data_IF_039516857697
#
_entry.id   IF_039516857697
#
_cell.length_a   1.000
_cell.length_b   1.000
_cell.length_c   1.000
_cell.angle_alpha   90.00
_cell.angle_beta   90.00
_cell.angle_gamma   90.00
#
_symmetry.space_group_name_H-M   'P 1'
#
loop_
_entity.id
_entity.type
_entity.pdbx_description
1 polymer ?
#
# COMPACT_ATOMS: atom_id res chain seq x y z
N UNK A 1 17.18 22.74 13.52
CA UNK A 1 15.87 22.41 13.71
C UNK A 1 14.47 22.22 12.67
N UNK A 2 14.84 21.31 12.14
CA UNK A 2 13.90 20.55 11.09
C UNK A 2 12.46 20.39 11.51
N UNK A 3 11.36 21.09 11.48
CA UNK A 3 10.43 20.64 11.35
C UNK A 3 9.67 20.25 9.97
N UNK A 4 9.31 18.90 10.00
CA UNK A 4 8.86 17.81 9.02
C UNK A 4 7.46 17.91 9.07
N UNK A 5 6.73 18.74 7.83
CA UNK A 5 5.63 18.50 7.80
C UNK A 5 5.35 17.64 6.95
N UNK A 6 4.84 15.68 7.52
CA UNK A 6 4.83 14.78 7.09
C UNK A 6 3.21 15.01 6.45
N UNK A 7 3.10 15.64 5.78
CA UNK A 7 1.74 15.55 4.88
C UNK A 7 1.89 14.28 4.03
N UNK A 8 1.85 13.15 4.38
CA UNK A 8 1.86 11.43 3.96
C UNK A 8 0.30 11.34 3.61
N UNK A 9 0.11 11.53 2.04
CA UNK A 9 -0.83 10.98 1.19
C UNK A 9 -1.55 9.62 2.14
N UNK A 10 -0.68 9.08 2.92
CA UNK A 10 -0.61 7.70 3.73
C UNK A 10 -1.48 8.11 5.27
N UNK A 11 -1.87 6.69 5.39
CA UNK A 11 -2.58 6.39 6.84
C UNK A 11 -1.56 7.36 7.99
N UNK A 12 -0.59 8.22 8.21
CA UNK A 12 0.49 8.50 9.02
C UNK A 12 -0.36 10.24 9.15
N UNK A 13 -1.63 10.48 9.77
CA UNK A 13 -1.83 11.46 9.76
C UNK A 13 -1.73 12.01 11.11
N UNK A 14 -1.00 11.12 12.27
CA UNK A 14 -0.74 11.54 13.83
C UNK A 14 0.69 11.17 14.00
N UNK A 15 1.71 11.39 13.04
CA UNK A 15 2.85 10.80 13.79
C UNK A 15 4.03 11.44 15.18
N UNK A 16 4.14 10.73 16.24
CA UNK A 16 3.94 10.95 17.69
C UNK A 16 5.69 11.44 17.77
N UNK A 17 6.31 10.32 17.89
CA UNK A 17 7.87 9.70 18.22
C UNK A 17 8.21 9.25 16.66
N UNK A 18 9.94 9.34 16.79
CA UNK A 18 10.38 9.22 15.74
C UNK A 18 12.19 8.08 16.22
N UNK A 19 12.50 7.00 16.36
CA UNK A 19 13.69 6.40 16.46
C UNK A 19 14.06 5.97 15.20
N UNK A 20 15.68 5.76 15.56
CA UNK A 20 16.21 5.33 14.23
C UNK A 20 17.03 4.45 14.71
N UNK A 21 16.77 3.29 14.23
CA UNK A 21 17.54 1.87 14.35
C UNK A 21 19.12 1.59 13.67
N UNK A 22 19.95 0.84 14.04
CA UNK A 22 21.05 0.35 13.59
C UNK A 22 21.13 0.42 12.27
N UNK A 23 20.38 0.34 11.55
CA UNK A 23 20.13 -0.34 9.38
C UNK A 23 19.16 0.82 8.79
N UNK A 24 19.43 2.36 9.69
CA UNK A 24 18.87 3.35 9.35
C UNK A 24 17.36 3.89 8.81
N UNK A 25 16.34 2.73 9.04
CA UNK A 25 14.91 2.49 9.27
C UNK A 25 14.28 3.64 10.48
N UNK A 26 13.67 4.39 9.97
CA UNK A 26 12.65 5.01 11.61
C UNK A 26 11.54 4.35 11.78
N UNK A 27 11.52 4.09 13.13
CA UNK A 27 10.47 3.91 13.66
C UNK A 27 9.43 4.57 14.46
N UNK A 28 8.37 4.77 13.75
CA UNK A 28 7.14 6.28 13.82
C UNK A 28 6.37 5.47 14.62
N UNK A 29 5.95 6.10 15.72
CA UNK A 29 4.30 5.58 16.27
C UNK A 29 3.59 6.92 15.89
N UNK A 30 1.89 6.08 16.04
CA UNK A 30 1.02 6.73 15.37
C UNK A 30 -0.15 6.41 16.67
N UNK A 31 -1.40 7.00 16.04
CA UNK A 31 -2.89 6.49 16.34
C UNK A 31 -3.30 5.59 15.79
N UNK A 32 -2.41 4.68 15.04
CA UNK A 32 -3.07 2.99 13.92
C UNK A 32 -1.94 2.41 14.26
N UNK A 33 -0.69 2.61 14.92
CA UNK A 33 0.55 1.56 15.04
C UNK A 33 1.56 2.21 14.79
N UNK A 34 2.57 1.27 14.67
CA UNK A 34 4.35 1.50 14.75
C UNK A 34 4.59 1.37 13.33
N UNK A 35 5.42 2.08 12.41
CA UNK A 35 5.44 2.41 11.22
C UNK A 35 6.75 2.15 11.64
N UNK A 36 7.35 1.53 10.23
CA UNK A 36 8.69 1.40 10.01
C UNK A 36 9.00 1.78 8.61
N UNK A 37 10.19 2.75 8.15
CA UNK A 37 10.46 3.46 7.10
C UNK A 37 11.79 3.28 6.91
N UNK A 38 12.46 3.01 5.69
CA UNK A 38 13.92 3.44 5.06
C UNK A 38 14.25 4.91 5.39
N UNK A 39 14.84 5.22 6.05
CA UNK A 39 15.32 6.51 6.46
C UNK A 39 15.31 7.84 5.13
N UNK A 40 16.62 7.00 4.19
CA UNK A 40 16.90 7.40 2.82
C UNK A 40 15.10 7.66 1.63
N UNK A 41 14.74 6.72 1.51
CA UNK A 41 13.26 6.53 0.69
C UNK A 41 12.39 7.73 1.82
N UNK A 42 12.43 7.71 2.94
CA UNK A 42 11.57 8.53 3.14
C UNK A 42 12.31 10.30 3.22
N UNK A 43 13.42 10.74 3.01
CA UNK A 43 13.86 11.89 2.86
C UNK A 43 13.74 12.21 1.29
N UNK A 44 13.95 10.88 0.22
CA UNK A 44 13.78 10.82 -0.95
C UNK A 44 12.38 11.43 -1.37
N UNK A 45 11.13 10.57 -0.30
CA UNK A 45 9.77 10.69 -0.61
C UNK A 45 9.69 12.38 -0.69
N UNK A 46 9.61 12.97 0.35
CA UNK A 46 9.66 14.05 1.23
C UNK A 46 10.31 15.05 -0.25
N UNK A 47 11.44 15.30 -0.70
CA UNK A 47 11.96 16.57 -1.89
C UNK A 47 11.41 15.83 -3.07
N UNK A 48 11.31 14.90 -3.64
CA UNK A 48 10.91 14.37 -5.28
C UNK A 48 9.90 13.33 -5.63
N UNK A 49 8.72 13.49 -4.10
CA UNK A 49 7.59 13.07 -4.10
C UNK A 49 7.99 11.09 -4.82
N UNK A 50 8.89 11.03 -4.61
CA UNK A 50 9.58 9.50 -5.52
C UNK A 50 8.67 8.28 -4.65
N UNK A 51 8.56 7.47 -4.84
CA UNK A 51 7.70 6.16 -4.24
C UNK A 51 8.23 5.51 -2.72
N UNK A 52 7.61 5.12 -1.78
CA UNK A 52 7.70 5.03 -0.70
C UNK A 52 7.34 3.93 -0.04
N UNK A 53 7.85 3.02 0.52
CA UNK A 53 7.43 1.96 0.94
C UNK A 53 7.19 1.77 2.79
N UNK A 54 6.70 1.26 3.74
CA UNK A 54 6.67 1.31 4.86
C UNK A 54 5.90 0.06 4.87
N UNK A 55 6.88 -0.29 6.44
CA UNK A 55 6.06 -1.35 7.08
C UNK A 55 4.89 -0.93 8.44
N UNK A 56 3.89 -1.69 8.54
CA UNK A 56 2.99 -1.38 9.34
C UNK A 56 2.82 -2.39 10.56
N UNK A 57 3.01 -1.96 11.56
CA UNK A 57 2.60 -3.22 12.96
C UNK A 57 1.60 -2.45 13.69
N UNK A 58 0.72 -3.35 13.85
CA UNK A 58 -0.67 -3.15 14.63
C UNK A 58 -1.36 -4.52 15.52
N UNK A 59 -2.41 -4.61 16.32
CA UNK A 59 -2.87 -5.43 17.38
C UNK A 59 -2.72 -6.87 16.35
N UNK A 60 -2.86 -6.94 15.16
CA UNK A 60 -2.12 -7.97 14.28
C UNK A 60 -0.63 -8.57 14.31
N UNK A 61 -0.06 -7.64 14.90
CA UNK A 61 1.55 -8.40 15.14
C UNK A 61 1.58 -8.34 16.53
N UNK A 62 0.64 -8.48 17.66
CA UNK A 62 0.78 -8.19 18.79
C UNK A 62 0.41 -7.50 19.82
N UNK A 63 0.10 -6.07 19.29
CA UNK A 63 0.22 -5.26 20.31
C UNK A 63 -1.09 -4.75 21.25
N UNK A 64 -1.88 -4.59 22.45
CA UNK A 64 -2.45 -4.57 23.03
C UNK A 64 -3.43 -3.76 22.28
N UNK A 65 -2.88 -2.29 21.84
CA UNK A 65 -3.54 -1.28 21.37
C UNK A 65 -3.41 -1.03 20.05
N UNK A 66 -3.55 -0.19 19.27
CA UNK A 66 -2.87 0.64 17.87
C UNK A 66 -2.55 2.16 18.06
N UNK A 67 -2.98 2.50 19.61
CA UNK A 67 -2.72 4.39 19.95
C UNK A 67 -1.64 4.26 20.41
N UNK A 68 -0.84 4.81 20.30
CA UNK A 68 0.64 5.48 21.09
C UNK A 68 -0.04 6.60 21.36
N UNK A 69 1.42 7.29 22.45
CA UNK A 69 1.05 7.84 23.48
C UNK A 69 2.00 9.28 22.80
N UNK A 70 1.88 10.41 22.84
CA UNK A 70 2.55 11.44 21.68
C UNK A 70 2.19 12.59 22.84
N UNK A 71 1.66 13.04 23.63
CA UNK A 71 1.44 13.95 24.04
C UNK A 71 2.61 14.28 25.49
N UNK A 72 3.44 13.22 25.44
CA UNK A 72 4.96 13.09 26.47
C UNK A 72 5.93 13.48 26.64
N UNK A 73 7.17 13.95 27.14
CA UNK A 73 8.48 14.06 26.85
C UNK A 73 9.08 13.35 27.86
N UNK A 74 9.91 12.59 27.81
CA UNK A 74 10.22 11.68 26.80
C UNK A 74 9.04 10.92 25.67
N UNK A 75 8.75 11.17 24.75
CA UNK A 75 7.83 9.73 24.08
C UNK A 75 7.98 8.83 23.73
N UNK A 76 9.37 8.78 23.66
CA UNK A 76 10.02 7.02 23.39
C UNK A 76 11.16 7.17 24.47
N UNK A 77 12.13 6.04 24.42
CA UNK A 77 13.36 5.66 24.94
C UNK A 77 13.58 4.71 24.14
N UNK A 78 15.10 4.83 23.72
CA UNK A 78 16.30 3.85 23.24
C UNK A 78 17.06 3.40 24.27
N UNK A 79 16.77 1.98 25.20
CA UNK A 79 17.89 1.60 25.98
C UNK A 79 19.30 0.88 25.41
N UNK A 80 20.31 1.16 26.56
CA UNK A 80 21.58 0.81 26.17
C UNK A 80 21.54 -0.91 25.36
N UNK A 81 20.81 -1.25 25.92
CA UNK A 81 20.73 -3.01 25.44
C UNK A 81 19.91 -2.91 23.65
N UNK A 82 19.85 -1.52 23.17
CA UNK A 82 19.26 -1.62 21.85
C UNK A 82 17.68 -1.52 21.78
N UNK A 83 16.96 -2.15 22.64
CA UNK A 83 15.78 -1.65 23.02
C UNK A 83 14.98 -0.75 22.73
N UNK A 84 14.21 -0.59 22.16
CA UNK A 84 12.69 0.67 21.83
C UNK A 84 11.63 0.51 22.72
N UNK A 85 11.44 1.87 23.36
CA UNK A 85 10.15 1.77 24.51
C UNK A 85 9.46 2.79 24.02
N UNK A 86 8.21 2.39 23.95
CA UNK A 86 7.10 3.47 23.21
C UNK A 86 5.59 3.59 24.08
N UNK A 87 5.03 4.52 24.86
CA UNK A 87 4.25 4.56 25.63
C UNK A 87 3.05 3.82 24.36
N UNK A 88 1.93 3.40 25.19
CA UNK A 88 0.62 3.43 24.65
C UNK A 88 -0.79 3.57 25.51
N UNK A 89 -1.83 3.79 25.12
CA UNK A 89 -3.10 3.39 26.06
C UNK A 89 -3.03 2.26 26.98
N UNK A 90 -2.45 1.25 26.30
CA UNK A 90 -2.30 -0.03 27.22
C UNK A 90 -1.01 -0.36 27.80
N UNK A 91 -0.24 0.98 28.00
CA UNK A 91 1.21 0.40 28.43
C UNK A 91 2.16 0.65 27.77
N UNK A 92 3.45 -0.11 27.70
CA UNK A 92 4.82 -0.12 27.14
C UNK A 92 4.75 -0.72 26.15
N UNK A 93 5.06 -0.82 25.08
CA UNK A 93 5.67 -1.40 23.81
C UNK A 93 6.72 -1.26 24.23
N UNK A 94 7.73 -2.90 23.62
CA UNK A 94 8.85 -2.55 24.54
C UNK A 94 9.40 -3.96 23.15
N UNK A 95 10.78 -3.53 21.91
CA UNK A 95 11.09 -4.30 21.45
C UNK A 95 12.47 -4.18 20.90
N UNK A 96 13.14 -5.03 20.61
CA UNK A 96 14.72 -4.92 19.95
C UNK A 96 14.06 -5.10 18.03
N UNK A 97 14.65 -3.53 17.91
CA UNK A 97 14.07 -3.47 16.06
C UNK A 97 14.92 -4.44 15.16
N UNK A 98 16.52 -4.75 16.10
CA UNK A 98 17.17 -5.79 14.90
C UNK A 98 16.40 -7.39 15.39
N UNK A 99 15.70 -7.53 15.95
CA UNK A 99 15.01 -8.70 15.96
C UNK A 99 13.57 -9.29 15.59
N UNK A 100 13.04 -7.96 14.93
CA UNK A 100 11.57 -8.12 14.60
C UNK A 100 11.81 -8.54 13.76
N UNK A 101 10.68 -9.97 13.35
CA UNK A 101 10.24 -10.81 12.43
C UNK A 101 9.47 -9.85 11.43
N UNK A 102 9.65 -10.05 10.19
CA UNK A 102 8.47 -9.16 9.32
C UNK A 102 8.33 -10.30 8.01
N UNK A 103 7.28 -10.41 7.12
CA UNK A 103 6.74 -10.78 6.14
C UNK A 103 7.15 -9.51 5.46
N UNK A 104 7.85 -9.49 4.03
CA UNK A 104 7.62 -8.35 2.88
C UNK A 104 6.84 -8.79 2.32
N UNK A 105 5.79 -7.99 2.03
CA UNK A 105 4.54 -8.12 0.29
C UNK A 105 5.33 -7.96 -0.54
N UNK A 106 6.87 -8.80 -0.93
CA UNK A 106 7.93 -8.75 -2.00
C UNK A 106 7.38 -9.99 -2.76
N UNK A 107 6.09 -10.56 -3.06
CA UNK A 107 6.15 -11.74 -3.83
C UNK A 107 5.29 -11.42 -5.10
N UNK A 108 5.49 -12.26 -6.17
CA UNK A 108 4.24 -12.20 -7.26
C UNK A 108 3.46 -11.84 -7.29
N UNK A 109 2.27 -11.06 -7.78
CA UNK A 109 0.61 -10.55 -7.17
C UNK A 109 0.06 -10.75 -9.03
N UNK A 110 -1.00 -11.68 -9.63
CA UNK A 110 -1.75 -12.22 -10.46
C UNK A 110 -2.97 -11.12 -11.01
N UNK A 111 -2.78 -10.92 -11.90
CA UNK A 111 -4.80 -10.36 -12.24
C UNK A 111 -4.97 -11.28 -13.41
N UNK A 112 -5.64 -12.27 -13.34
CA UNK A 112 -6.09 -13.56 -13.97
C UNK A 112 -7.66 -13.63 -13.95
N UNK A 113 -8.22 -13.07 -13.16
CA UNK A 113 -9.55 -13.40 -12.78
C UNK A 113 -10.67 -12.32 -12.65
N UNK A 114 -11.96 -12.36 -13.31
CA UNK A 114 -12.57 -11.06 -13.50
C UNK A 114 -13.92 -11.71 -13.08
N UNK A 115 -14.67 -11.02 -12.24
CA UNK A 115 -16.08 -11.04 -11.85
C UNK A 115 -17.29 -10.21 -12.76
N UNK A 116 -18.29 -11.07 -13.18
CA UNK A 116 -18.93 -10.30 -13.80
C UNK A 116 -20.47 -10.58 -13.49
N UNK A 117 -21.47 -9.69 -13.46
CA UNK A 117 -22.41 -10.12 -13.05
C UNK A 117 -23.03 -11.43 -13.02
N UNK A 118 -23.06 -12.55 -13.76
CA UNK A 118 -23.50 -13.20 -14.27
C UNK A 118 -22.56 -15.22 -14.02
N UNK A 119 -21.13 -14.46 -14.30
CA UNK A 119 -19.93 -15.52 -14.11
C UNK A 119 -18.51 -14.76 -13.53
N UNK A 120 -17.55 -15.72 -13.52
CA UNK A 120 -15.89 -15.44 -13.47
C UNK A 120 -15.51 -15.71 -14.52
N UNK A 121 -14.81 -14.91 -15.32
CA UNK A 121 -13.63 -15.07 -16.52
C UNK A 121 -12.33 -15.24 -16.42
N UNK A 122 -11.73 -15.91 -16.60
CA UNK A 122 -10.30 -16.24 -16.55
C UNK A 122 -9.80 -15.57 -17.75
N UNK A 123 -8.27 -14.70 -17.33
CA UNK A 123 -8.17 -14.39 -19.14
C UNK A 123 -6.39 -14.30 -18.83
N UNK A 124 -5.33 -14.02 -19.85
CA UNK A 124 -4.06 -13.81 -19.40
C UNK A 124 -3.54 -12.52 -19.41
N UNK A 125 -3.87 -12.01 -20.69
CA UNK A 125 -3.35 -10.71 -20.88
C UNK A 125 -4.26 -9.64 -21.61
N UNK A 126 -4.66 -10.16 -21.46
CA UNK A 126 -6.08 -9.64 -22.72
C UNK A 126 -7.34 -9.63 -22.49
N UNK A 127 -8.34 -8.75 -21.77
CA UNK A 127 -9.71 -9.21 -21.36
C UNK A 127 -10.65 -8.26 -22.40
N UNK A 128 -11.31 -9.67 -23.27
CA UNK A 128 -13.32 -9.17 -24.30
C UNK A 128 -13.84 -8.94 -23.04
N UNK A 129 -14.38 -7.95 -23.12
CA UNK A 129 -15.37 -7.86 -21.94
C UNK A 129 -17.07 -7.50 -23.08
N UNK A 130 -18.34 -7.36 -22.81
CA UNK A 130 -19.42 -7.64 -23.69
C UNK A 130 -19.64 -5.97 -23.60
N UNK A 131 -20.34 -5.25 -24.03
CA UNK A 131 -21.00 -4.38 -23.84
C UNK A 131 -22.25 -3.69 -23.10
N UNK A 132 -22.86 -5.06 -23.36
CA UNK A 132 -24.29 -4.74 -22.34
C UNK A 132 -24.30 -5.29 -21.27
N UNK A 133 -23.19 -6.04 -20.61
CA UNK A 133 -22.64 -6.21 -19.44
C UNK A 133 -21.75 -5.69 -18.83
N UNK A 134 -21.28 -4.08 -19.11
CA UNK A 134 -19.96 -3.38 -19.22
C UNK A 134 -19.80 -2.70 -17.22
N UNK A 135 -20.05 -4.21 -16.48
CA UNK A 135 -19.87 -3.92 -14.86
C UNK A 135 -18.98 -5.31 -15.06
N UNK A 136 -17.57 -4.84 -14.19
CA UNK A 136 -17.04 -6.15 -13.92
C UNK A 136 -15.82 -5.40 -12.84
N UNK A 137 -15.37 -7.00 -12.63
CA UNK A 137 -14.65 -6.60 -11.46
C UNK A 137 -13.47 -7.11 -11.32
N UNK A 138 -12.41 -6.65 -11.24
CA UNK A 138 -11.21 -7.63 -12.00
C UNK A 138 -10.07 -7.52 -9.98
N UNK A 139 -10.19 -9.06 -9.84
CA UNK A 139 -9.32 -9.12 -8.97
C UNK A 139 -7.87 -9.22 -9.28
N UNK A 140 -7.38 -8.65 -8.07
CA UNK A 140 -5.66 -8.72 -7.65
C UNK A 140 -5.44 -10.31 -6.58
N UNK A 141 -4.55 -11.31 -7.31
CA UNK A 141 -4.39 -12.03 -6.32
C UNK A 141 -3.47 -12.35 -5.84
N UNK A 142 -2.88 -11.80 -4.87
CA UNK A 142 -1.00 -11.71 -4.15
C UNK A 142 -1.48 -12.87 -3.02
N UNK A 143 -0.77 -13.71 -2.97
CA UNK A 143 -0.56 -14.88 -1.75
C UNK A 143 0.07 -14.11 -0.90
N UNK A 144 0.13 -13.50 0.23
CA UNK A 144 0.88 -12.58 1.26
C UNK A 144 -0.10 -13.28 2.74
N UNK A 145 0.64 -13.65 3.72
CA UNK A 145 0.62 -14.39 5.02
C UNK A 145 0.75 -13.21 6.06
N UNK A 146 1.28 -12.14 5.54
CA UNK A 146 1.38 -11.26 6.45
C UNK A 146 0.28 -9.80 7.06
N UNK A 147 0.18 -8.90 7.62
CA UNK A 147 -0.81 -8.05 7.32
C UNK A 147 -1.04 -7.45 6.48
N UNK A 148 -2.10 -7.22 6.24
CA UNK A 148 -2.91 -6.57 5.02
C UNK A 148 -2.47 -5.10 4.80
N UNK A 149 -2.56 -4.69 5.96
CA UNK A 149 -2.21 -3.23 5.78
C UNK A 149 -0.80 -2.60 5.31
N UNK A 150 0.19 -3.75 4.99
CA UNK A 150 1.31 -3.47 4.38
C UNK A 150 1.46 -3.69 2.62
N UNK A 151 0.23 -3.93 2.46
CA UNK A 151 0.32 -4.28 0.84
C UNK A 151 -0.53 -2.79 0.31
N UNK A 152 0.68 -2.46 -0.45
CA UNK A 152 0.00 -1.30 -1.34
C UNK A 152 0.19 -1.23 -3.00
N UNK A 153 -1.46 -1.32 -3.61
CA UNK A 153 -1.54 -1.30 -5.27
C UNK A 153 -2.00 0.39 -5.33
N UNK A 154 -2.14 0.36 -6.43
CA UNK A 154 -1.74 1.57 -7.06
C UNK A 154 -2.45 1.20 -8.73
N UNK A 155 -3.32 1.90 -8.91
CA UNK A 155 -4.19 1.48 -10.46
C UNK A 155 -4.05 2.58 -11.20
N UNK A 156 -3.85 2.49 -12.68
CA UNK A 156 -3.96 3.60 -13.66
C UNK A 156 -4.91 3.09 -14.87
N UNK A 157 -5.51 3.94 -15.14
CA UNK A 157 -6.18 3.05 -16.70
C UNK A 157 -5.90 4.12 -17.58
N UNK A 158 -5.55 3.84 -18.64
CA UNK A 158 -5.06 5.11 -19.78
C UNK A 158 -6.37 4.91 -20.55
N UNK A 159 -7.20 6.36 -20.34
CA UNK A 159 -7.78 7.01 -21.17
C UNK A 159 -7.33 8.48 -21.65
N UNK A 160 -7.59 8.71 -23.16
CA UNK A 160 -7.05 9.70 -23.51
C UNK A 160 -6.98 10.77 -22.63
N UNK A 161 -7.31 11.25 -21.45
CA UNK A 161 -7.03 12.40 -21.10
C UNK A 161 -6.77 12.56 -19.00
N UNK A 162 -6.98 11.20 -19.01
CA UNK A 162 -6.40 10.78 -17.04
C UNK A 162 -5.64 10.42 -17.06
N UNK A 163 -4.64 10.78 -16.29
CA UNK A 163 -3.02 9.69 -16.13
C UNK A 163 -2.79 9.53 -14.57
N UNK A 164 -3.69 9.89 -13.70
CA UNK A 164 -3.46 9.73 -12.74
C UNK A 164 -3.54 8.38 -11.84
N UNK A 165 -2.30 7.90 -11.02
CA UNK A 165 -2.65 6.59 -10.29
C UNK A 165 -3.41 6.57 -8.91
N UNK A 166 -4.58 5.83 -8.86
CA UNK A 166 -5.41 5.83 -7.88
C UNK A 166 -4.62 4.24 -6.72
N UNK A 167 -4.51 4.96 -5.72
CA UNK A 167 -4.72 3.77 -4.33
C UNK A 167 -5.49 3.23 -4.54
N UNK A 168 -5.15 1.77 -4.03
CA UNK A 168 -6.66 0.76 -4.43
C UNK A 168 -6.88 0.25 -2.11
N UNK A 169 -5.63 1.08 -1.72
CA UNK A 169 -5.96 0.99 -0.81
C UNK A 169 -5.57 -0.47 -0.02
N UNK A 170 -6.64 -1.61 0.74
CA UNK A 170 -6.86 -2.67 0.75
C UNK A 170 -7.40 -3.39 0.04
N UNK A 171 -8.15 -2.93 -1.29
CA UNK A 171 -8.45 -3.49 -2.15
C UNK A 171 -7.87 -4.46 -2.94
N UNK A 172 -8.07 -5.31 -3.21
CA UNK A 172 -7.62 -6.51 -3.92
C UNK A 172 -8.25 -6.50 -5.29
N UNK A 173 -8.96 -5.45 -5.86
CA UNK A 173 -9.83 -5.17 -6.81
C UNK A 173 -10.16 -4.15 -7.32
N UNK A 174 -10.47 -3.95 -8.74
CA UNK A 174 -10.75 -2.44 -9.65
C UNK A 174 -12.08 -2.92 -10.14
N UNK A 175 -13.02 -2.30 -9.93
CA UNK A 175 -14.70 -2.34 -10.82
C UNK A 175 -14.48 -1.17 -11.68
N UNK A 176 -14.85 -1.69 -13.03
CA UNK A 176 -15.44 -0.85 -13.60
C UNK A 176 -16.85 -0.85 -14.32
N UNK A 177 -17.88 0.00 -14.06
CA UNK A 177 -18.99 0.66 -15.16
C UNK A 177 -18.82 1.07 -16.33
N UNK A 178 -19.55 0.57 -17.44
CA UNK A 178 -19.79 1.65 -18.33
C UNK A 178 -18.48 1.79 -19.25
N UNK A 179 -17.32 1.53 -19.23
CA UNK A 179 -16.19 1.37 -20.05
C UNK A 179 -16.35 1.62 -21.42
N UNK A 180 -15.72 3.10 -21.90
CA UNK A 180 -16.14 3.42 -23.14
C UNK A 180 -15.65 2.22 -24.22
N UNK A 181 -16.41 2.25 -25.63
CA UNK A 181 -15.65 0.94 -26.45
C UNK A 181 -13.81 1.94 -26.56
N UNK A 182 -13.39 0.74 -27.19
CA UNK A 182 -11.53 0.73 -27.95
C UNK A 182 -11.16 -0.79 -26.89
N UNK A 183 -9.74 0.22 -27.20
CA UNK A 183 -8.85 -0.53 -26.33
C UNK A 183 -8.26 0.03 -25.02
N UNK A 184 -8.49 -0.25 -23.83
CA UNK A 184 -7.90 0.18 -22.81
C UNK A 184 -6.91 -0.11 -21.82
N UNK A 185 -5.41 0.56 -21.76
CA UNK A 185 -4.67 -0.14 -20.85
C UNK A 185 -4.36 -0.05 -19.61
N UNK A 186 -5.03 -1.14 -18.84
CA UNK A 186 -4.75 -0.95 -17.30
C UNK A 186 -3.54 -1.52 -16.64
N UNK A 187 -2.81 -0.44 -16.19
CA UNK A 187 -1.79 -0.84 -15.09
C UNK A 187 -1.79 -0.84 -13.45
N UNK A 188 -1.38 -1.61 -13.34
CA UNK A 188 -1.49 -2.12 -11.67
C UNK A 188 0.10 -2.34 -11.47
N UNK A 189 0.63 -1.36 -10.17
CA UNK A 189 1.45 -1.86 -9.39
C UNK A 189 1.24 -1.88 -8.28
N UNK A 190 2.38 -2.48 -7.60
CA UNK A 190 2.35 -3.00 -5.85
C UNK A 190 3.88 -2.71 -5.69
N UNK A 191 4.19 -1.63 -4.23
CA UNK A 191 5.07 -1.66 -3.96
C UNK A 191 5.35 -2.85 -2.42
N UNK A 192 6.34 -3.69 -2.17
CA UNK A 192 6.74 -4.91 -1.55
C UNK A 192 7.59 -4.51 -0.43
N UNK A 193 8.53 -3.96 -0.72
CA UNK A 193 9.77 -3.55 0.13
C UNK A 193 10.40 -2.29 0.43
N UNK A 194 11.04 -2.00 1.36
CA UNK A 194 12.16 -1.12 1.42
C UNK A 194 12.56 -0.56 0.37
N UNK A 195 13.22 -0.96 -0.79
CA UNK A 195 14.03 -0.81 -2.17
C UNK A 195 13.25 0.37 -2.34
N UNK A 196 11.15 0.81 -2.21
CA UNK A 196 10.75 1.85 -2.96
C UNK A 196 10.36 1.45 -4.15
N UNK A 197 10.67 0.13 -4.96
CA UNK A 197 10.76 -0.04 -6.49
C UNK A 197 8.96 -0.43 -6.62
N UNK A 198 8.41 -0.14 -8.00
CA UNK A 198 7.25 -1.02 -7.93
C UNK A 198 7.55 -1.65 -8.89
N UNK A 199 6.53 -3.13 -8.59
CA UNK A 199 6.51 -4.44 -9.49
C UNK A 199 5.30 -3.82 -10.31
N UNK A 200 5.13 -3.97 -11.79
CA UNK A 200 3.69 -3.64 -12.46
C UNK A 200 3.76 -4.51 -13.53
N UNK A 201 2.21 -4.80 -13.08
CA UNK A 201 1.70 -5.52 -14.61
C UNK A 201 0.56 -4.72 -15.54
N UNK A 202 0.63 -5.03 -16.63
CA UNK A 202 -0.20 -4.68 -17.48
C UNK A 202 -1.11 -5.63 -18.11
N UNK A 203 -2.45 -5.32 -18.25
CA UNK A 203 -3.64 -5.94 -18.83
C UNK A 203 -4.28 -4.91 -20.10
N UNK A 204 -4.38 -5.76 -20.74
CA UNK A 204 -5.57 -4.87 -22.26
C UNK A 204 -7.02 -5.04 -21.83
N UNK A 205 -7.87 -3.96 -21.76
CA UNK A 205 -9.34 -4.42 -22.14
C UNK A 205 -9.83 -3.97 -23.64
N UNK A 206 -10.92 -5.04 -24.11
CA UNK A 206 -11.11 -4.53 -25.23
C UNK A 206 -12.53 -4.43 -24.43
N UNK A 207 -13.39 -3.41 -24.97
CA UNK A 207 -14.54 -3.44 -25.45
C UNK A 207 -14.78 -3.26 -26.71
N UNK A 208 -16.18 -3.91 -27.12
CA UNK A 208 -16.79 -3.70 -28.54
C UNK A 208 -17.32 -2.77 -28.99
N UNK A 209 -16.96 -2.52 -30.20
CA UNK A 209 -17.98 -1.63 -30.58
C UNK A 209 -19.44 -2.01 -31.24
N UNK A 210 -20.36 -1.31 -30.86
CA UNK A 210 -21.53 -1.45 -31.96
C UNK A 210 -21.82 -1.41 -33.25
N UNK A 211 -22.41 -2.11 -34.06
CA UNK A 211 -22.65 -1.97 -35.35
C UNK A 211 -22.51 -0.72 -35.94
N UNK A 212 -22.98 0.20 -34.94
CA UNK A 212 -23.71 1.62 -35.77
C UNK A 212 -22.60 2.65 -35.44
N UNK A 213 -21.54 2.50 -34.48
CA UNK A 213 -20.80 3.06 -34.02
C UNK A 213 -19.46 3.14 -34.32
N UNK A 214 -19.08 2.35 -35.69
CA UNK A 214 -17.84 2.23 -36.30
C UNK A 214 -17.91 2.57 -37.37
#
# INVERSE_FOLDING_TARGET
KFIIHLQFSLKIKSAHCINEDSKGHFWISTNKGLIEVDKKSLLNHIQKKSPIYYHHYDTKNGFLTNEFNGGCQPCNSKLDNGYFVYPSLNGLVTFNPEKVNKILPSGDFYINEVETENRTIYFKDTLFTSRKNNRFKIKIDFPYFGNENNIHFEAKLLLEEDEKWTNLHNEKSISFTNLPPGKHTLFIRKLGDFSSKYQTKKIVLCVPFLYYET
#
